data_IF_874936061409
#
_entry.id   IF_874936061409
#
_cell.length_a   1.000
_cell.length_b   1.000
_cell.length_c   1.000
_cell.angle_alpha   90.00
_cell.angle_beta   90.00
_cell.angle_gamma   90.00
#
_symmetry.space_group_name_H-M   'P 1'
#
loop_
_entity.id
_entity.type
_entity.pdbx_description
1 polymer ?
#
# COMPACT_ATOMS: atom_id res chain seq x y z
N UNK A 1 12.96 31.22 -87.12
CA UNK A 1 12.62 30.64 -85.68
C UNK A 1 13.25 30.91 -84.79
N UNK A 2 11.89 31.37 -83.97
CA UNK A 2 12.12 31.27 -82.12
C UNK A 2 10.94 31.18 -81.55
N UNK A 3 10.67 30.04 -81.47
CA UNK A 3 9.43 29.56 -80.34
C UNK A 3 10.22 29.89 -79.14
N UNK A 4 9.45 30.53 -78.34
CA UNK A 4 9.62 31.01 -76.97
C UNK A 4 8.26 30.25 -75.60
N UNK A 5 8.92 29.38 -75.34
CA UNK A 5 8.32 28.48 -74.80
C UNK A 5 7.99 29.09 -73.45
N UNK A 6 7.28 29.39 -72.35
CA UNK A 6 7.21 30.06 -71.68
C UNK A 6 6.17 28.74 -70.72
N UNK A 7 7.04 28.43 -69.63
CA UNK A 7 6.64 27.47 -68.68
C UNK A 7 5.69 27.99 -67.62
N UNK A 8 4.70 27.55 -67.61
CA UNK A 8 3.73 28.06 -66.36
C UNK A 8 4.17 27.18 -65.37
N UNK A 9 4.06 27.79 -64.24
CA UNK A 9 4.47 26.94 -63.10
C UNK A 9 3.14 26.64 -62.16
N UNK A 10 2.85 25.36 -62.11
CA UNK A 10 1.81 24.54 -62.24
C UNK A 10 2.01 24.82 -60.19
N UNK A 11 1.18 25.44 -59.88
CA UNK A 11 0.80 25.65 -58.43
C UNK A 11 0.82 24.42 -57.46
N UNK A 12 2.07 23.70 -57.05
CA UNK A 12 1.80 23.15 -56.05
C UNK A 12 1.09 23.23 -55.06
N UNK A 13 -0.08 23.40 -55.01
CA UNK A 13 -0.89 23.29 -53.67
C UNK A 13 -1.17 22.26 -52.93
N UNK A 14 0.55 21.92 -52.59
CA UNK A 14 0.14 20.35 -51.47
C UNK A 14 -0.68 20.77 -50.66
N UNK A 15 -1.89 20.22 -50.95
CA UNK A 15 -2.76 19.72 -49.85
C UNK A 15 -2.41 19.76 -48.54
N UNK A 16 -2.44 20.72 -47.42
CA UNK A 16 -2.76 20.71 -46.18
C UNK A 16 -3.51 19.87 -45.64
N UNK A 17 -3.54 18.30 -45.93
CA UNK A 17 -4.37 17.59 -45.18
C UNK A 17 -4.43 17.36 -43.66
N UNK A 18 -4.74 18.36 -42.86
CA UNK A 18 -4.39 18.52 -41.43
C UNK A 18 -5.07 17.15 -41.27
N UNK A 19 -4.31 15.84 -40.22
CA UNK A 19 -5.34 14.73 -39.75
C UNK A 19 -6.34 15.13 -39.06
N UNK A 20 -7.95 14.58 -39.26
CA UNK A 20 -9.04 15.12 -38.46
C UNK A 20 -8.77 14.23 -36.98
N UNK A 21 -7.61 14.99 -35.98
CA UNK A 21 -8.27 14.04 -35.20
C UNK A 21 -8.85 13.95 -34.40
N UNK A 22 -9.55 12.66 -34.19
CA UNK A 22 -10.92 12.08 -34.06
C UNK A 22 -10.54 12.44 -32.51
N UNK A 23 -12.34 12.94 -31.82
CA UNK A 23 -12.14 13.16 -30.64
C UNK A 23 -12.25 12.26 -29.74
N UNK A 24 -11.42 12.30 -28.37
CA UNK A 24 -11.09 11.06 -27.60
C UNK A 24 -12.56 11.63 -26.78
N UNK A 25 -13.65 10.26 -26.32
CA UNK A 25 -14.46 10.20 -25.17
C UNK A 25 -14.31 9.23 -24.29
N UNK A 26 -13.09 8.19 -24.58
CA UNK A 26 -13.02 7.03 -23.39
C UNK A 26 -12.28 7.79 -22.27
N UNK A 27 -13.09 7.70 -20.99
CA UNK A 27 -12.21 7.82 -19.86
C UNK A 27 -11.16 6.66 -19.80
N UNK A 28 -9.77 6.91 -18.68
CA UNK A 28 -8.95 6.33 -17.95
C UNK A 28 -9.66 5.11 -17.62
N UNK A 29 -8.99 3.54 -17.66
CA UNK A 29 -9.39 2.31 -16.83
C UNK A 29 -8.83 2.29 -15.51
N UNK A 30 -9.20 2.38 -14.76
CA UNK A 30 -8.68 2.03 -13.01
C UNK A 30 -8.93 0.64 -12.57
N UNK A 31 -7.90 -0.07 -12.65
CA UNK A 31 -7.95 -1.38 -11.74
C UNK A 31 -7.17 -0.99 -10.42
N UNK A 32 -8.43 -1.24 -9.39
CA UNK A 32 -8.06 -0.90 -8.13
C UNK A 32 -7.38 -2.19 -7.05
N UNK A 33 -6.44 -2.84 -7.33
CA UNK A 33 -6.14 -3.68 -6.42
C UNK A 33 -6.75 -4.18 -4.78
N UNK A 34 -6.97 -5.76 -4.41
CA UNK A 34 -7.72 -6.19 -3.24
C UNK A 34 -6.83 -4.99 -2.06
N UNK A 35 -7.34 -4.38 -1.05
CA UNK A 35 -6.75 -3.37 -0.03
C UNK A 35 -5.84 -4.26 0.77
N UNK A 36 -4.61 -4.27 1.05
CA UNK A 36 -4.53 -5.07 2.40
C UNK A 36 -4.44 -4.12 3.63
N UNK A 37 -5.20 -5.51 4.79
CA UNK A 37 -5.12 -4.78 6.34
C UNK A 37 -3.74 -4.19 6.59
N UNK A 38 -4.09 -3.02 7.48
CA UNK A 38 -2.95 -2.21 7.70
C UNK A 38 -2.46 -3.11 9.26
N UNK A 39 -1.25 -3.19 8.91
CA UNK A 39 -0.52 -3.77 10.06
C UNK A 39 -0.35 -3.23 11.11
N UNK A 40 -0.05 -3.46 12.60
CA UNK A 40 -0.18 -2.94 13.75
C UNK A 40 0.73 -2.34 14.13
N UNK A 41 0.99 -1.09 14.45
CA UNK A 41 1.82 -0.28 14.93
C UNK A 41 2.77 0.02 13.24
N UNK A 42 1.89 0.47 11.78
CA UNK A 42 2.28 1.13 11.33
C UNK A 42 1.72 2.72 10.94
N UNK A 43 2.87 3.39 10.73
CA UNK A 43 2.78 5.12 10.52
C UNK A 43 2.36 4.65 9.29
N UNK A 44 2.23 4.48 8.26
CA UNK A 44 1.88 4.73 7.05
C UNK A 44 1.09 3.94 6.44
N UNK A 45 0.29 4.02 5.62
CA UNK A 45 -0.39 3.05 4.93
C UNK A 45 -0.20 2.97 3.21
N UNK A 46 0.35 2.26 1.91
CA UNK A 46 0.52 2.48 1.03
C UNK A 46 -0.65 2.16 -0.15
N UNK A 47 -1.17 3.53 -0.45
CA UNK A 47 -2.19 2.80 -2.26
C UNK A 47 -1.69 2.93 -2.91
N UNK A 48 -2.24 1.97 -4.14
CA UNK A 48 -1.52 1.91 -5.31
C UNK A 48 -2.97 1.62 -6.49
N UNK A 49 -2.71 1.87 -7.85
CA UNK A 49 -3.53 1.83 -9.09
C UNK A 49 -3.26 1.38 -9.99
N UNK A 50 -3.49 0.45 -10.65
CA UNK A 50 -3.40 0.52 -12.38
C UNK A 50 -4.08 1.53 -12.95
N UNK A 51 -4.14 2.49 -13.67
CA UNK A 51 -4.26 3.26 -14.71
C UNK A 51 -4.56 2.96 -16.47
N UNK A 52 -5.13 2.92 -16.98
CA UNK A 52 -4.42 2.70 -18.79
C UNK A 52 -5.61 3.58 -19.16
N UNK A 53 -4.78 3.89 -20.47
CA UNK A 53 -5.48 5.11 -21.27
C UNK A 53 -5.16 4.63 -22.70
N UNK A 54 -5.77 5.43 -23.68
CA UNK A 54 -5.36 4.66 -25.24
C UNK A 54 -4.80 6.48 -25.25
N UNK A 55 -5.26 7.30 -25.05
CA UNK A 55 -4.42 8.71 -25.47
C UNK A 55 -3.76 9.45 -24.63
N UNK A 56 -3.30 8.65 -23.20
CA UNK A 56 -2.80 8.97 -22.16
C UNK A 56 -3.12 9.60 -20.95
N UNK A 57 -2.25 8.87 -19.89
CA UNK A 57 -2.90 9.43 -18.22
C UNK A 57 -2.33 11.06 -17.83
N UNK A 58 -2.79 11.90 -17.38
CA UNK A 58 -2.80 13.17 -17.33
C UNK A 58 -2.25 13.46 -15.61
N UNK A 59 -3.30 13.15 -14.91
CA UNK A 59 -3.59 12.73 -13.38
C UNK A 59 -4.04 11.27 -12.79
N UNK A 60 -3.57 10.99 -11.38
CA UNK A 60 -4.11 10.02 -10.98
C UNK A 60 -3.97 10.13 -9.22
N UNK A 61 -5.21 10.45 -8.67
CA UNK A 61 -5.12 11.22 -7.58
C UNK A 61 -5.70 10.42 -6.64
N UNK A 62 -5.63 10.21 -5.50
CA UNK A 62 -6.60 9.61 -4.11
C UNK A 62 -7.01 10.67 -3.82
N UNK A 63 -8.28 10.48 -3.40
CA UNK A 63 -9.44 11.32 -2.36
C UNK A 63 -10.05 10.94 -2.05
N UNK A 64 -9.80 10.96 -0.24
CA UNK A 64 -9.52 10.58 0.75
C UNK A 64 -9.66 11.15 2.11
N UNK A 65 -11.01 10.84 3.05
CA UNK A 65 -11.03 10.89 4.43
C UNK A 65 -11.33 10.31 5.23
N UNK A 66 -11.41 10.43 6.90
CA UNK A 66 -11.74 9.43 7.55
C UNK A 66 -13.50 9.08 7.75
N UNK A 67 -13.14 7.69 7.88
CA UNK A 67 -14.64 7.33 8.04
C UNK A 67 -15.71 7.88 9.06
N UNK A 68 -16.75 7.93 8.43
CA UNK A 68 -17.74 9.21 9.58
C UNK A 68 -17.86 10.44 9.39
N UNK A 69 -16.61 10.39 8.71
CA UNK A 69 -17.15 12.00 8.22
C UNK A 69 -17.51 12.44 6.97
N UNK A 70 -18.14 13.18 6.98
CA UNK A 70 -19.08 14.01 5.98
C UNK A 70 -18.63 15.06 5.44
N UNK A 71 -17.22 15.62 5.86
CA UNK A 71 -16.57 16.64 4.82
C UNK A 71 -16.38 15.98 3.82
N UNK A 72 -15.74 17.06 3.11
CA UNK A 72 -14.96 17.16 1.15
C UNK A 72 -13.60 16.07 1.36
N UNK A 73 -13.48 15.38 0.26
CA UNK A 73 -12.52 14.32 0.16
C UNK A 73 -11.19 15.16 0.00
N UNK A 74 -10.30 15.25 0.98
CA UNK A 74 -9.11 15.45 0.73
C UNK A 74 -7.98 15.03 -0.80
N UNK A 75 -7.32 15.69 -1.77
CA UNK A 75 -6.82 15.17 -2.73
C UNK A 75 -5.43 14.61 -2.19
N UNK A 76 -4.43 13.42 -2.34
CA UNK A 76 -3.30 13.40 -2.68
C UNK A 76 -2.83 12.87 -4.28
N UNK A 77 -1.86 13.31 -4.86
CA UNK A 77 -1.76 13.05 -6.09
C UNK A 77 -0.68 11.47 -5.92
N UNK A 78 -1.07 10.61 -6.66
CA UNK A 78 -0.16 9.46 -6.70
C UNK A 78 0.65 9.66 -7.90
N UNK A 79 2.05 8.83 -7.67
CA UNK A 79 3.31 9.06 -8.67
C UNK A 79 3.31 7.89 -9.41
N UNK A 80 3.43 8.11 -11.02
CA UNK A 80 3.72 7.02 -11.58
C UNK A 80 5.20 6.10 -10.81
N UNK A 81 4.84 4.33 -11.35
CA UNK A 81 6.04 3.94 -11.08
C UNK A 81 6.71 3.44 -11.92
N UNK A 82 7.91 3.08 -11.78
CA UNK A 82 9.07 3.33 -13.42
C UNK A 82 8.03 2.22 -14.20
N UNK A 83 7.54 1.45 -14.50
CA UNK A 83 6.88 0.68 -15.45
C UNK A 83 5.46 1.71 -16.19
N UNK A 84 5.52 2.93 -15.49
CA UNK A 84 4.30 4.14 -16.08
C UNK A 84 2.93 3.66 -16.00
N UNK A 85 2.24 2.48 -15.66
CA UNK A 85 0.89 1.73 -15.28
C UNK A 85 0.88 1.92 -13.72
N UNK A 86 1.28 1.71 -13.04
CA UNK A 86 0.86 1.80 -11.93
C UNK A 86 1.29 2.74 -11.09
N UNK A 87 0.63 3.71 -10.63
CA UNK A 87 0.40 4.63 -9.34
C UNK A 87 0.77 4.72 -8.24
N UNK A 88 1.56 5.43 -7.34
CA UNK A 88 1.41 5.30 -6.20
C UNK A 88 1.36 6.29 -5.24
N UNK A 89 1.14 6.04 -3.91
CA UNK A 89 1.03 7.02 -3.14
C UNK A 89 0.52 6.99 -1.67
N UNK A 90 1.81 7.57 -0.74
CA UNK A 90 1.50 6.90 0.64
C UNK A 90 1.07 8.14 1.65
N UNK A 91 -0.07 7.76 2.15
CA UNK A 91 -0.65 8.28 3.45
C UNK A 91 -0.31 8.10 5.11
N UNK A 92 -0.03 8.59 5.65
CA UNK A 92 0.46 8.95 7.50
C UNK A 92 -0.63 8.43 7.77
N UNK A 93 -1.02 7.71 8.52
CA UNK A 93 -1.72 6.87 9.60
C UNK A 93 -1.76 8.05 10.59
N UNK A 94 -2.72 9.05 10.94
CA UNK A 94 -2.86 9.41 12.13
C UNK A 94 -3.51 8.35 13.27
N UNK A 95 -2.78 8.42 14.58
CA UNK A 95 -2.89 7.79 15.46
C UNK A 95 -4.38 8.35 16.66
N UNK A 96 -4.89 9.29 16.00
CA UNK A 96 -6.22 9.96 16.90
C UNK A 96 -6.81 9.16 15.97
N UNK A 97 -6.99 8.72 14.72
CA UNK A 97 -7.81 8.61 13.91
C UNK A 97 -8.10 6.85 13.90
N UNK A 98 -8.89 6.28 14.81
CA UNK A 98 -9.14 4.58 15.00
C UNK A 98 -9.73 4.14 14.49
N UNK A 99 -10.73 4.98 13.38
CA UNK A 99 -12.12 4.15 12.90
C UNK A 99 -11.27 3.85 11.29
N UNK A 100 -9.98 5.44 11.16
CA UNK A 100 -9.66 4.68 9.77
C UNK A 100 -9.89 6.05 8.63
N UNK A 101 -9.54 5.33 7.00
CA UNK A 101 -9.91 6.16 6.14
C UNK A 101 -10.59 5.60 5.00
N UNK A 102 -11.58 6.37 4.24
CA UNK A 102 -12.36 6.14 2.82
C UNK A 102 -11.57 6.79 1.94
N UNK A 103 -11.61 6.20 0.95
CA UNK A 103 -11.02 6.78 -0.57
C UNK A 103 -11.55 6.07 -2.00
N UNK A 104 -11.37 6.73 -2.85
CA UNK A 104 -11.55 6.33 -4.19
C UNK A 104 -9.92 7.00 -5.19
N UNK A 105 -9.96 6.59 -6.50
CA UNK A 105 -9.36 7.11 -6.93
C UNK A 105 -10.02 7.95 -8.24
N UNK A 106 -9.54 9.19 -8.60
CA UNK A 106 -9.84 9.68 -9.84
C UNK A 106 -8.59 9.76 -10.84
N UNK A 107 -8.99 9.18 -12.18
CA UNK A 107 -7.80 9.44 -12.88
C UNK A 107 -8.52 10.24 -14.05
N UNK A 108 -7.44 11.20 -14.53
CA UNK A 108 -8.15 11.83 -15.77
C UNK A 108 -6.98 11.73 -17.05
N UNK A 109 -7.18 11.93 -18.47
CA UNK A 109 -6.98 11.58 -19.33
C UNK A 109 -6.44 12.97 -20.45
N UNK A 110 -5.84 13.17 -21.35
CA UNK A 110 -5.65 14.45 -21.84
C UNK A 110 -6.39 14.96 -22.84
N UNK A 111 -7.85 14.75 -22.62
CA UNK A 111 -8.90 15.01 -23.43
C UNK A 111 -10.03 15.42 -22.22
N UNK A 112 -9.48 15.61 -21.01
CA UNK A 112 -9.77 15.87 -19.75
C UNK A 112 -11.38 14.99 -19.48
N UNK A 113 -11.32 13.88 -19.97
CA UNK A 113 -12.29 12.86 -19.74
C UNK A 113 -11.49 11.68 -18.20
N UNK A 114 -12.60 12.14 -16.63
CA UNK A 114 -12.71 11.66 -15.58
C UNK A 114 -13.06 9.83 -15.40
N UNK A 115 -12.53 9.43 -14.74
CA UNK A 115 -12.91 8.30 -14.00
C UNK A 115 -12.58 8.05 -12.49
N UNK A 116 -13.63 7.36 -11.96
CA UNK A 116 -13.42 7.06 -10.45
C UNK A 116 -14.01 5.52 -10.72
N UNK A 117 -12.58 5.22 -9.62
CA UNK A 117 -12.73 3.78 -8.63
C UNK A 117 -12.56 3.85 -7.27
N UNK A 118 -13.34 2.84 -6.08
CA UNK A 118 -14.61 3.02 -6.59
C UNK A 118 -15.51 4.53 -6.60
N UNK A 119 -16.92 4.33 -6.76
CA UNK A 119 -17.55 5.77 -6.81
C UNK A 119 -17.65 6.09 -5.68
N UNK A 120 -17.64 8.14 -5.46
CA UNK A 120 -17.56 8.51 -4.47
C UNK A 120 -18.42 8.64 -3.73
N UNK A 121 -19.77 7.93 -3.90
CA UNK A 121 -20.73 7.54 -2.66
C UNK A 121 -20.60 6.04 -2.54
N UNK A 122 -19.89 4.99 -2.55
CA UNK A 122 -19.70 4.43 -2.39
C UNK A 122 -18.17 3.92 -1.68
N UNK A 123 -17.53 4.95 -1.27
CA UNK A 123 -15.67 4.75 -1.14
C UNK A 123 -14.98 3.49 -0.42
N UNK A 124 -13.80 3.07 -0.87
CA UNK A 124 -13.56 1.85 -0.38
C UNK A 124 -13.13 2.60 1.29
N UNK A 125 -13.31 1.72 2.04
CA UNK A 125 -13.17 1.42 3.45
C UNK A 125 -11.45 0.93 3.83
N UNK A 126 -10.80 1.61 4.60
CA UNK A 126 -9.25 1.41 5.27
C UNK A 126 -9.73 1.23 6.68
N UNK A 127 -9.76 0.18 7.42
CA UNK A 127 -9.61 0.09 8.77
C UNK A 127 -8.36 0.41 9.78
N UNK A 128 -8.14 1.23 10.53
CA UNK A 128 -6.62 1.31 11.30
C UNK A 128 -7.21 0.33 12.63
N UNK A 129 -5.86 -0.57 13.07
CA UNK A 129 -5.99 -1.08 14.32
C UNK A 129 -6.15 -0.30 15.11
N UNK A 130 -6.62 -0.94 16.33
CA UNK A 130 -6.89 0.05 17.52
C UNK A 130 -5.85 0.50 18.23
N UNK A 131 -5.40 1.40 18.27
CA UNK A 131 -3.87 2.03 18.60
C UNK A 131 -3.96 2.14 20.36
N UNK A 132 -5.05 2.40 21.18
CA UNK A 132 -5.15 1.94 21.89
C UNK A 132 -4.91 0.80 22.95
N UNK A 133 -3.82 -0.28 22.57
CA UNK A 133 -3.39 -1.18 23.25
C UNK A 133 -1.79 -0.96 22.77
N UNK A 134 -1.63 0.16 22.64
CA UNK A 134 0.37 0.36 22.30
C UNK A 134 0.86 0.97 23.50
N UNK A 135 0.55 0.48 24.58
CA UNK A 135 1.82 0.92 26.11
C UNK A 135 1.60 -0.21 26.66
N UNK A 136 1.94 -1.56 26.66
CA UNK A 136 2.36 -2.45 27.89
C UNK A 136 3.55 -2.52 27.53
N UNK A 137 4.28 -2.34 27.93
CA UNK A 137 5.74 -2.29 27.86
C UNK A 137 5.89 -3.87 28.06
N UNK A 138 6.47 -4.88 27.01
CA UNK A 138 7.16 -6.07 26.89
C UNK A 138 8.48 -6.42 27.21
N UNK A 139 9.09 -5.93 28.46
CA UNK A 139 10.03 -6.39 28.50
C UNK A 139 10.50 -7.90 28.20
N UNK A 140 10.70 -8.49 27.70
CA UNK A 140 10.17 -9.70 27.29
C UNK A 140 12.75 -9.76 27.54
N UNK A 141 12.68 -10.16 28.67
CA UNK A 141 14.17 -10.17 28.62
C UNK A 141 13.91 -11.79 28.39
N UNK A 142 15.10 -12.27 27.15
CA UNK A 142 15.19 -13.56 26.86
C UNK A 142 16.21 -14.80 28.57
N UNK A 143 14.98 -15.05 28.92
CA UNK A 143 15.82 -15.92 30.08
C UNK A 143 15.58 -17.15 30.13
N UNK A 144 15.46 -17.63 28.55
CA UNK A 144 15.02 -19.09 28.54
C UNK A 144 16.82 -19.83 27.71
N UNK A 145 17.21 -19.16 27.42
CA UNK A 145 19.15 -19.72 27.19
C UNK A 145 19.90 -19.90 27.88
N UNK A 146 19.50 -20.40 29.15
CA UNK A 146 20.01 -20.74 30.53
C UNK A 146 20.05 -22.19 30.70
N UNK A 147 19.54 -23.16 30.14
CA UNK A 147 18.87 -24.53 29.38
C UNK A 147 19.67 -25.24 28.53
N UNK A 148 20.25 -24.71 28.18
CA UNK A 148 21.26 -25.91 26.60
C UNK A 148 22.88 -26.24 26.85
N UNK A 149 22.97 -27.11 27.29
CA UNK A 149 23.90 -28.09 27.21
C UNK A 149 25.61 -27.13 27.78
N UNK A 150 25.91 -27.29 28.79
CA UNK A 150 27.20 -27.51 29.41
C UNK A 150 27.86 -28.94 29.86
N UNK A 151 28.83 -28.90 29.43
CA UNK A 151 29.91 -29.69 29.95
C UNK A 151 29.61 -31.67 29.79
N UNK A 152 30.17 -32.00 29.20
CA UNK A 152 30.43 -33.22 29.29
C UNK A 152 32.07 -33.35 29.62
N UNK A 153 32.51 -33.74 30.83
CA UNK A 153 33.82 -34.53 31.45
C UNK A 153 34.82 -33.24 32.06
N UNK A 154 34.80 -33.87 33.08
CA UNK A 154 36.14 -33.63 33.97
C UNK A 154 35.94 -33.94 35.59
N UNK A 155 36.60 -34.67 36.11
CA UNK A 155 36.79 -35.29 37.80
C UNK A 155 37.15 -33.85 38.29
N UNK A 156 37.01 -33.62 39.51
CA UNK A 156 38.01 -33.58 41.03
C UNK A 156 36.59 -33.85 42.38
N UNK A 157 37.03 -34.63 43.04
CA UNK A 157 36.31 -34.59 44.62
C UNK A 157 37.21 -33.26 44.97
N UNK A 158 36.58 -32.50 46.10
CA UNK A 158 36.71 -32.66 47.50
C UNK A 158 35.73 -31.35 48.24
N UNK A 159 34.93 -32.17 49.32
CA UNK A 159 34.62 -31.96 50.64
C UNK A 159 33.34 -30.56 51.16
N UNK A 160 32.42 -30.84 51.33
CA UNK A 160 31.45 -30.32 52.99
C UNK A 160 31.42 -28.97 52.93
N UNK A 161 30.04 -28.55 53.17
CA UNK A 161 29.47 -27.49 53.89
C UNK A 161 27.74 -27.24 53.28
N UNK A 162 27.06 -28.51 53.97
CA UNK A 162 25.59 -27.61 54.83
C UNK A 162 25.09 -26.83 54.57
N UNK A 163 23.92 -26.68 54.21
CA UNK A 163 23.08 -26.21 54.83
C UNK A 163 21.54 -26.34 54.32
N UNK A 164 20.37 -27.04 55.12
CA UNK A 164 18.80 -27.45 54.87
C UNK A 164 18.22 -26.34 54.26
N UNK A 165 17.48 -26.89 53.20
CA UNK A 165 15.82 -26.53 53.15
C UNK A 165 14.97 -27.43 52.33
N UNK A 166 14.35 -28.20 52.66
CA UNK A 166 13.44 -29.43 51.84
C UNK A 166 12.14 -29.04 51.79
N UNK A 167 11.91 -28.26 50.59
CA UNK A 167 10.72 -28.37 49.72
C UNK A 167 10.26 -29.49 49.08
N UNK A 168 10.05 -31.16 50.23
CA UNK A 168 9.22 -31.90 49.13
C UNK A 168 8.00 -31.52 48.53
N UNK A 169 7.92 -31.29 47.23
CA UNK A 169 6.02 -31.35 46.60
C UNK A 169 6.13 -32.82 46.53
N UNK A 170 5.37 -33.72 46.80
CA UNK A 170 4.70 -35.37 46.64
C UNK A 170 3.84 -34.93 45.18
N UNK A 171 4.44 -35.81 44.22
CA UNK A 171 3.29 -35.81 42.85
C UNK A 171 2.66 -37.03 43.06
N UNK A 172 1.66 -37.21 43.55
CA UNK A 172 0.76 -38.57 43.11
C UNK A 172 0.52 -38.09 41.97
N UNK A 173 0.49 -39.67 40.87
CA UNK A 173 0.69 -39.87 40.31
C UNK A 173 -0.65 -40.89 40.12
N UNK A 174 -1.80 -40.46 39.80
CA UNK A 174 -3.07 -41.83 39.60
C UNK A 174 -2.57 -42.28 38.28
N UNK A 175 -2.56 -43.55 38.39
CA UNK A 175 -2.14 -44.01 37.00
C UNK A 175 -3.58 -44.98 36.95
N UNK A 176 -4.28 -45.07 36.18
CA UNK A 176 -5.78 -45.53 36.15
C UNK A 176 -4.95 -46.79 35.21
N UNK A 177 -5.06 -47.73 35.00
CA UNK A 177 -4.90 -49.25 34.37
C UNK A 177 -5.89 -50.03 34.88
N UNK A 178 -6.54 -50.97 33.92
CA UNK A 178 -6.12 -50.72 32.32
C UNK A 178 -7.89 -50.90 31.46
#
# INVERSE_FOLDING_TARGET
MKFITTLIPVLACLLLLTPLSAADFSAPLITLPVAQPVEKGADTYRISAEVSDETGVVSVDVRYRNIGNNDEFKTLALAPTRNGKIYAATIKIDPANSQGIEYYIEARDSANNISEEPFPDAPRQIHFPDTKQAKKSSHKKYWWMALGALAIGAVAANKSGDDNNDDTVTLTIDAADP
#
